data_IF_455607542202
#
_entry.id   IF_455607542202
#
_cell.length_a   1.000
_cell.length_b   1.000
_cell.length_c   1.000
_cell.angle_alpha   90.00
_cell.angle_beta   90.00
_cell.angle_gamma   90.00
#
_symmetry.space_group_name_H-M   'P 1'
#
loop_
_entity.id
_entity.type
_entity.pdbx_description
1 polymer ?
#
# COMPACT_ATOMS: atom_id res chain seq x y z
N UNK A 1 -12.47 -36.45 -44.85
CA UNK A 1 -12.77 -35.16 -44.45
C UNK A 1 -12.79 -34.61 -43.35
N UNK A 2 -12.60 -33.48 -43.23
CA UNK A 2 -12.45 -32.41 -41.94
C UNK A 2 -10.67 -32.88 -40.74
N UNK A 3 -9.79 -31.69 -41.35
CA UNK A 3 -8.71 -31.69 -40.32
C UNK A 3 -9.45 -30.99 -39.55
N UNK A 4 -8.27 -30.90 -37.91
CA UNK A 4 -8.05 -30.47 -36.83
C UNK A 4 -7.09 -30.88 -36.05
N UNK A 5 -5.72 -30.04 -36.78
CA UNK A 5 -4.95 -29.83 -35.69
C UNK A 5 -5.43 -28.58 -34.80
N UNK A 6 -5.47 -28.79 -33.34
CA UNK A 6 -5.60 -27.77 -32.34
C UNK A 6 -4.90 -27.59 -32.12
N UNK A 7 -4.50 -26.32 -32.14
CA UNK A 7 -3.09 -25.65 -31.91
C UNK A 7 -3.47 -25.13 -30.53
N UNK A 8 -2.27 -25.82 -29.66
CA UNK A 8 -1.84 -25.68 -28.42
C UNK A 8 -1.29 -24.71 -28.37
N UNK A 9 -1.78 -23.03 -28.39
CA UNK A 9 -0.71 -21.54 -28.60
C UNK A 9 -1.68 -20.71 -27.45
N UNK A 10 -0.64 -20.80 -26.20
CA UNK A 10 -0.59 -19.29 -25.64
C UNK A 10 -0.75 -19.69 -24.06
N UNK A 11 0.48 -20.06 -23.60
CA UNK A 11 1.42 -20.13 -22.57
C UNK A 11 2.54 -18.67 -21.74
N UNK A 12 2.86 -18.35 -23.00
CA UNK A 12 4.06 -17.49 -22.65
C UNK A 12 3.97 -16.16 -23.24
N UNK A 13 2.46 -15.41 -23.39
CA UNK A 13 2.22 -13.52 -23.86
C UNK A 13 2.49 -13.39 -22.16
N UNK A 14 1.91 -14.10 -21.05
CA UNK A 14 1.94 -13.57 -19.65
C UNK A 14 3.55 -12.92 -19.27
N UNK A 15 4.65 -13.83 -19.97
CA UNK A 15 5.81 -14.12 -19.87
C UNK A 15 6.32 -12.67 -20.41
N UNK A 16 6.40 -11.76 -21.64
CA UNK A 16 6.75 -10.82 -22.10
C UNK A 16 6.49 -9.47 -21.40
N UNK A 17 4.69 -9.29 -20.76
CA UNK A 17 4.55 -8.53 -19.66
C UNK A 17 5.41 -8.70 -18.45
N UNK A 18 5.93 -9.82 -17.93
CA UNK A 18 6.85 -10.18 -16.79
C UNK A 18 8.31 -9.41 -17.26
N UNK A 19 8.78 -9.68 -18.60
CA UNK A 19 10.29 -9.70 -18.95
C UNK A 19 9.97 -7.81 -18.84
N UNK A 20 9.30 -7.72 -19.72
CA UNK A 20 9.52 -5.82 -19.71
C UNK A 20 9.33 -5.26 -18.52
N UNK A 21 8.55 -5.95 -17.47
CA UNK A 21 8.30 -4.96 -15.67
C UNK A 21 9.31 -5.14 -15.65
N UNK A 22 10.03 -6.14 -15.18
CA UNK A 22 11.49 -6.74 -14.88
C UNK A 22 12.52 -5.75 -15.15
N UNK A 23 12.70 -5.55 -16.56
CA UNK A 23 13.79 -4.90 -17.72
C UNK A 23 13.54 -3.42 -16.69
N UNK A 24 12.42 -2.83 -16.64
CA UNK A 24 12.06 -1.27 -16.17
C UNK A 24 12.74 -1.43 -14.34
N UNK A 25 12.27 -2.35 -13.44
CA UNK A 25 12.96 -2.71 -12.52
C UNK A 25 14.42 -2.26 -12.25
N UNK A 26 15.18 -3.30 -13.48
CA UNK A 26 16.22 -2.93 -13.26
C UNK A 26 17.07 -2.06 -14.00
N UNK A 27 16.41 -0.77 -15.21
CA UNK A 27 16.76 0.14 -15.78
C UNK A 27 16.54 1.28 -14.52
N UNK A 28 15.45 1.53 -13.68
CA UNK A 28 15.24 2.36 -12.46
C UNK A 28 16.67 2.54 -11.85
N UNK A 29 16.99 0.28 -11.15
CA UNK A 29 18.01 0.88 -10.57
C UNK A 29 19.46 1.08 -10.87
N UNK A 30 19.42 0.98 -12.41
CA UNK A 30 20.97 0.93 -12.53
C UNK A 30 20.78 2.81 -12.88
N UNK A 31 19.97 3.26 -13.08
CA UNK A 31 20.19 4.87 -13.29
C UNK A 31 20.12 5.55 -11.90
N UNK A 32 19.36 4.93 -10.52
CA UNK A 32 20.39 5.24 -9.27
C UNK A 32 21.55 4.98 -9.03
N UNK A 33 22.45 3.40 -9.61
CA UNK A 33 23.45 3.66 -9.32
C UNK A 33 24.40 4.48 -9.82
N UNK A 34 24.27 4.39 -11.25
CA UNK A 34 25.01 5.78 -12.44
C UNK A 34 24.51 7.09 -11.74
N UNK A 35 23.51 7.91 -11.05
CA UNK A 35 23.59 8.67 -10.68
C UNK A 35 24.13 8.77 -9.67
N UNK A 36 24.41 8.02 -8.87
CA UNK A 36 24.73 8.06 -7.48
C UNK A 36 23.54 8.33 -6.36
N UNK A 37 22.21 8.01 -6.62
CA UNK A 37 21.45 8.45 -5.87
C UNK A 37 20.97 7.27 -5.01
N UNK A 38 21.99 6.54 -4.64
CA UNK A 38 21.45 5.04 -4.04
C UNK A 38 20.70 4.90 -3.25
N UNK A 39 19.77 4.15 -2.79
CA UNK A 39 18.86 3.71 -1.78
C UNK A 39 19.96 3.19 -0.80
N UNK A 40 20.70 4.18 0.52
CA UNK A 40 21.88 3.64 1.47
C UNK A 40 21.86 2.44 1.69
N UNK A 41 20.19 2.16 2.54
CA UNK A 41 19.99 0.86 3.22
C UNK A 41 20.13 -0.50 2.30
N UNK A 42 19.54 -0.21 1.28
CA UNK A 42 19.48 -1.15 0.03
C UNK A 42 21.24 -1.61 -0.39
N UNK A 43 22.23 -0.43 -0.61
CA UNK A 43 23.22 -0.23 -0.81
C UNK A 43 24.64 -0.69 0.34
N UNK A 44 24.14 -0.71 1.91
CA UNK A 44 24.64 -1.15 2.29
C UNK A 44 24.62 -2.67 2.75
N UNK A 45 23.43 -3.10 2.89
CA UNK A 45 22.92 -4.60 2.71
C UNK A 45 23.76 -4.68 1.38
N UNK A 46 24.20 -4.59 0.22
CA UNK A 46 25.02 -5.18 -0.80
C UNK A 46 26.07 -5.40 -0.50
N UNK A 47 26.96 -3.77 -0.03
CA UNK A 47 28.59 -3.58 0.89
C UNK A 47 29.09 -4.90 1.98
N UNK A 48 28.02 -5.08 3.16
CA UNK A 48 27.99 -6.48 3.47
C UNK A 48 28.23 -7.54 3.10
N UNK A 49 27.63 -7.87 2.07
CA UNK A 49 27.63 -9.52 1.27
C UNK A 49 28.54 -9.18 0.44
N UNK A 50 28.70 -8.28 -0.24
CA UNK A 50 29.89 -8.15 -1.61
C UNK A 50 31.80 -7.90 -0.84
N UNK A 51 31.95 -8.33 0.67
CA UNK A 51 32.92 -8.43 1.54
C UNK A 51 34.01 -7.10 0.82
N UNK A 52 33.28 -6.04 0.63
CA UNK A 52 33.99 -4.94 0.26
C UNK A 52 34.70 -4.78 -1.44
N UNK A 53 34.07 -5.59 -2.37
CA UNK A 53 34.68 -5.83 -4.00
C UNK A 53 33.13 -4.81 -4.48
N UNK A 54 33.44 -3.49 -5.11
CA UNK A 54 32.90 -2.75 -5.79
C UNK A 54 32.34 -3.19 -6.73
N UNK A 55 32.94 -3.85 -7.32
CA UNK A 55 31.46 -4.78 -8.77
C UNK A 55 31.11 -5.60 -8.21
N UNK A 56 31.23 -6.27 -7.13
CA UNK A 56 30.44 -7.06 -6.77
C UNK A 56 28.80 -6.42 -6.04
N UNK A 57 29.54 -5.67 -5.28
CA UNK A 57 28.46 -4.65 -4.61
C UNK A 57 27.30 -3.83 -5.57
N UNK A 58 27.85 -3.14 -6.24
CA UNK A 58 27.29 -2.90 -7.38
C UNK A 58 26.29 -3.90 -8.01
N UNK A 59 26.17 -5.17 -8.39
CA UNK A 59 25.73 -6.12 -8.91
C UNK A 59 24.31 -6.70 -8.00
N UNK A 60 24.95 -6.81 -6.80
CA UNK A 60 23.97 -7.48 -5.76
C UNK A 60 23.67 -5.91 -5.19
N UNK A 61 23.70 -4.42 -5.00
CA UNK A 61 22.70 -3.53 -5.37
C UNK A 61 21.77 -3.57 -6.44
N UNK A 62 21.77 -3.96 -7.62
CA UNK A 62 21.04 -4.02 -8.95
C UNK A 62 19.71 -4.93 -8.29
N UNK A 63 20.47 -6.66 -7.89
CA UNK A 63 19.66 -6.98 -7.41
C UNK A 63 18.65 -6.91 -6.42
N UNK A 64 19.00 -6.51 -5.47
CA UNK A 64 18.12 -6.19 -4.25
C UNK A 64 17.59 -4.95 -4.81
N UNK A 65 17.99 -3.89 -5.03
CA UNK A 65 17.17 -2.51 -5.73
C UNK A 65 15.92 -2.82 -6.39
N UNK A 66 16.35 -4.15 -7.54
CA UNK A 66 14.76 -4.14 -8.13
C UNK A 66 13.64 -5.46 -7.20
N UNK A 67 14.33 -6.17 -6.17
CA UNK A 67 13.32 -7.06 -5.70
C UNK A 67 12.57 -5.32 -4.43
N UNK A 68 13.77 -4.81 -4.03
CA UNK A 68 12.75 -4.12 -2.86
C UNK A 68 11.86 -2.63 -3.80
N UNK A 69 12.09 -2.64 -5.26
CA UNK A 69 11.05 -1.59 -5.74
C UNK A 69 9.58 -2.80 -6.23
N UNK A 70 9.86 -3.66 -6.25
CA UNK A 70 8.42 -4.35 -6.08
C UNK A 70 7.87 -5.00 -4.80
N UNK A 71 8.67 -5.09 -3.97
CA UNK A 71 7.85 -5.06 -2.60
C UNK A 71 7.09 -3.54 -2.39
N UNK A 72 8.21 -2.60 -2.37
CA UNK A 72 7.51 -1.32 -2.29
C UNK A 72 5.95 -1.13 -3.07
N UNK A 73 5.63 -1.74 -3.87
CA UNK A 73 4.25 -1.33 -4.65
C UNK A 73 3.34 -2.40 -4.08
N UNK A 74 3.75 -3.14 -3.37
CA UNK A 74 3.23 -4.48 -2.57
C UNK A 74 2.55 -3.90 -1.12
N UNK A 75 3.12 -2.88 -0.58
CA UNK A 75 3.17 -2.17 0.93
C UNK A 75 2.60 -1.62 0.44
N UNK A 76 3.02 -0.86 -0.11
CA UNK A 76 1.40 0.72 -0.78
C UNK A 76 0.21 0.03 -0.79
N UNK A 77 -0.34 -0.95 -1.44
CA UNK A 77 -1.04 -1.74 -1.36
C UNK A 77 -2.06 -2.00 -0.09
N UNK A 78 -0.65 -2.78 0.43
CA UNK A 78 -1.17 -3.41 1.99
C UNK A 78 -1.88 -2.03 3.11
N UNK A 79 -1.04 -0.83 2.87
CA UNK A 79 -0.94 -0.28 3.72
C UNK A 79 -2.68 0.81 3.45
N UNK A 80 -2.75 0.88 1.79
CA UNK A 80 -3.93 1.48 1.95
C UNK A 80 -5.38 0.51 2.20
N UNK A 81 -5.56 -0.64 1.96
CA UNK A 81 -6.22 -1.74 2.94
C UNK A 81 -6.48 -1.44 4.13
N UNK A 82 -5.08 -1.50 5.15
CA UNK A 82 -5.47 -1.31 6.12
C UNK A 82 -5.92 0.16 6.88
N UNK A 83 -5.62 1.15 5.92
CA UNK A 83 -5.96 2.29 6.15
C UNK A 83 -7.46 2.75 6.47
N UNK A 84 -8.24 1.87 5.19
CA UNK A 84 -9.87 1.56 4.47
C UNK A 84 -10.05 0.83 5.80
N UNK A 85 -9.65 -0.06 6.27
CA UNK A 85 -10.54 -0.89 7.35
C UNK A 85 -10.27 -0.26 8.93
N UNK A 86 -9.49 0.47 8.61
CA UNK A 86 -9.24 1.24 9.77
C UNK A 86 -10.18 2.66 10.02
N UNK A 87 -10.48 2.80 8.91
CA UNK A 87 -11.20 4.16 8.57
C UNK A 87 -13.18 3.24 8.73
N UNK A 88 -13.20 2.21 8.02
CA UNK A 88 -13.96 1.70 8.51
C UNK A 88 -14.25 1.17 9.63
N UNK A 89 -13.96 1.02 10.83
CA UNK A 89 -13.87 0.41 11.79
C UNK A 89 -13.89 1.71 13.00
N UNK A 90 -13.55 2.88 12.49
CA UNK A 90 -14.08 4.26 13.65
C UNK A 90 -15.32 4.88 13.59
N UNK A 91 -15.88 4.90 14.90
CA UNK A 91 -17.51 5.21 14.63
C UNK A 91 -17.61 6.44 14.01
N UNK A 92 -18.52 6.88 13.41
CA UNK A 92 -18.76 7.73 12.10
C UNK A 92 -18.69 8.86 12.98
N UNK A 93 -17.98 9.63 12.66
CA UNK A 93 -17.51 10.99 13.07
C UNK A 93 -18.64 11.55 14.28
N UNK A 94 -20.23 11.44 14.10
CA UNK A 94 -20.86 12.18 14.54
C UNK A 94 -21.60 11.42 16.13
N UNK A 95 -20.84 10.28 16.52
CA UNK A 95 -21.41 9.27 17.29
C UNK A 95 -20.79 9.21 18.65
N UNK A 96 -20.10 11.14 18.91
CA UNK A 96 -19.65 11.21 20.08
C UNK A 96 -20.40 11.89 20.35
N UNK A 97 -21.61 13.13 20.26
CA UNK A 97 -22.34 13.43 20.80
C UNK A 97 -23.61 12.69 21.44
N UNK A 98 -23.65 11.49 20.18
CA UNK A 98 -24.62 10.37 21.04
C UNK A 98 -24.32 9.77 22.49
N UNK A 99 -22.86 9.86 22.75
CA UNK A 99 -22.26 9.31 23.90
C UNK A 99 -21.93 10.29 24.50
N UNK A 100 -21.98 11.17 24.83
CA UNK A 100 -22.04 12.50 25.32
C UNK A 100 -23.15 13.14 26.00
N UNK A 101 -24.73 12.84 25.11
CA UNK A 101 -25.45 13.03 25.97
C UNK A 101 -26.28 11.37 26.44
N UNK A 102 -25.69 10.47 26.10
CA UNK A 102 -25.83 9.16 27.02
C UNK A 102 -25.47 9.66 28.25
N UNK A 103 -24.67 10.19 28.57
CA UNK A 103 -23.45 10.03 29.75
C UNK A 103 -24.57 11.53 30.67
N UNK A 104 -24.38 12.82 29.43
CA UNK A 104 -25.43 13.41 29.95
C UNK A 104 -26.60 13.26 31.20
N UNK A 105 -27.60 12.21 29.83
CA UNK A 105 -29.01 11.89 30.42
C UNK A 105 -28.83 10.87 31.55
N UNK A 106 -27.66 10.48 31.48
CA UNK A 106 -27.47 9.12 32.76
C UNK A 106 -26.71 10.11 33.89
N UNK A 107 -26.31 11.02 33.91
CA UNK A 107 -25.83 11.56 35.12
C UNK A 107 -27.21 12.53 35.44
N UNK A 108 -28.21 13.14 35.01
CA UNK A 108 -29.34 14.22 34.49
C UNK A 108 -30.47 13.40 35.24
N UNK A 109 -30.82 11.94 35.25
CA UNK A 109 -31.30 10.81 35.49
C UNK A 109 -32.98 10.83 35.48
N UNK A 110 -33.76 12.06 34.27
CA UNK A 110 -35.30 12.16 33.93
C UNK A 110 -35.04 12.33 32.95
N UNK A 111 -36.57 11.95 32.42
CA UNK A 111 -37.01 11.57 31.18
C UNK A 111 -37.57 13.08 30.56
N UNK A 112 -36.68 14.15 30.95
CA UNK A 112 -37.14 15.51 30.68
C UNK A 112 -36.30 16.12 28.96
N UNK A 113 -34.88 15.68 28.91
CA UNK A 113 -33.96 16.42 28.22
C UNK A 113 -34.22 16.33 26.52
N UNK A 114 -35.51 15.52 26.46
CA UNK A 114 -35.20 15.15 24.78
C UNK A 114 -36.11 16.46 24.04
N UNK A 115 -36.68 17.14 24.61
CA UNK A 115 -37.64 18.25 24.07
C UNK A 115 -37.47 19.32 23.71
N UNK A 116 -35.96 20.03 23.80
CA UNK A 116 -35.50 21.09 23.89
C UNK A 116 -34.30 21.51 22.68
N UNK A 117 -34.26 20.35 21.84
CA UNK A 117 -33.38 20.59 20.79
C UNK A 117 -34.15 20.69 19.22
N UNK A 118 -35.42 19.83 19.57
CA UNK A 118 -36.33 19.88 18.28
C UNK A 118 -37.16 21.18 18.05
N UNK A 119 -37.34 22.27 19.24
CA UNK A 119 -38.17 23.43 18.96
C UNK A 119 -37.25 24.47 18.07
N UNK A 120 -35.93 24.50 18.25
CA UNK A 120 -34.71 25.37 17.75
C UNK A 120 -34.62 24.83 16.16
N UNK A 121 -34.55 23.70 15.80
CA UNK A 121 -34.46 23.54 14.27
C UNK A 121 -35.71 23.86 13.66
N UNK A 122 -36.94 24.08 14.11
CA UNK A 122 -38.19 24.17 13.48
C UNK A 122 -38.70 25.18 13.20
N UNK A 123 -37.32 26.74 14.34
CA UNK A 123 -37.68 28.03 14.12
C UNK A 123 -36.33 28.32 13.02
N UNK A 124 -35.61 27.64 12.13
CA UNK A 124 -34.49 28.15 11.41
C UNK A 124 -34.93 28.26 10.15
#
# INVERSE_FOLDING_TARGET
>A
MFVMGLFNKSKDDSNAFKRKGEEAYYHQALTELESGKVNKGVYAKALAESSGDDAKTQSLYLKYRVQSIADEGAIEVLKQKEREEYEASLPPEEDWLSKFFNIIAMIIGGIGGIFIVSAILSSL
#
